data_IF_978722168119
#
_entry.id   IF_978722168119
#
_cell.length_a   1.000
_cell.length_b   1.000
_cell.length_c   1.000
_cell.angle_alpha   90.00
_cell.angle_beta   90.00
_cell.angle_gamma   90.00
#
_symmetry.space_group_name_H-M   'P 1'
#
loop_
_entity.id
_entity.type
_entity.pdbx_description
1 polymer ?
#
# COMPACT_ATOMS: atom_id res chain seq x y z
N UNK A 1 46.84 61.67 -31.01
CA UNK A 1 47.19 61.11 -29.70
C UNK A 1 45.47 61.02 -29.16
N UNK A 2 45.28 59.84 -29.36
CA UNK A 2 44.07 59.55 -28.72
C UNK A 2 43.95 58.23 -27.71
N UNK A 3 44.07 58.30 -26.87
CA UNK A 3 44.83 56.61 -25.78
C UNK A 3 43.05 56.25 -25.63
N UNK A 4 43.29 54.48 -25.22
CA UNK A 4 42.54 53.93 -24.67
C UNK A 4 41.91 52.40 -25.53
N UNK A 5 41.70 51.18 -25.35
CA UNK A 5 41.72 50.70 -24.32
C UNK A 5 41.71 49.08 -24.68
N UNK A 6 42.34 48.61 -24.35
CA UNK A 6 42.87 46.75 -24.39
C UNK A 6 42.30 46.37 -23.13
N UNK A 7 41.19 45.67 -23.25
CA UNK A 7 40.37 44.74 -23.21
C UNK A 7 40.72 43.56 -22.89
N UNK A 8 41.33 43.39 -21.79
CA UNK A 8 41.58 41.93 -21.53
C UNK A 8 40.69 41.54 -20.50
N UNK A 9 39.84 40.03 -21.45
CA UNK A 9 39.49 39.46 -20.72
C UNK A 9 39.62 38.36 -19.91
N UNK A 10 40.02 38.11 -19.24
CA UNK A 10 40.41 37.03 -18.30
C UNK A 10 39.00 36.24 -17.92
N UNK A 11 39.10 34.87 -18.61
CA UNK A 11 37.76 33.81 -18.26
C UNK A 11 38.27 33.17 -17.43
N UNK A 12 37.87 33.68 -16.00
CA UNK A 12 37.72 32.58 -14.78
C UNK A 12 36.96 30.95 -15.46
N UNK A 13 38.19 30.24 -15.49
CA UNK A 13 37.55 29.16 -15.38
C UNK A 13 36.73 28.51 -14.07
N UNK A 14 35.67 28.88 -13.98
CA UNK A 14 34.99 27.94 -12.85
C UNK A 14 34.78 26.56 -13.49
N UNK A 15 35.70 26.17 -12.68
CA UNK A 15 35.52 24.37 -12.87
C UNK A 15 34.32 23.83 -11.81
N UNK A 16 33.01 24.34 -11.99
CA UNK A 16 32.40 23.48 -11.16
C UNK A 16 32.55 21.69 -11.38
N UNK A 17 33.19 21.03 -10.55
CA UNK A 17 33.17 19.78 -10.35
C UNK A 17 31.78 19.56 -9.80
N UNK A 18 31.11 19.15 -10.67
CA UNK A 18 29.63 18.89 -10.29
C UNK A 18 29.76 17.75 -9.37
N UNK A 19 29.58 17.05 -8.27
CA UNK A 19 29.49 16.36 -7.38
C UNK A 19 28.94 15.36 -7.64
N UNK A 20 29.60 14.64 -8.06
CA UNK A 20 29.09 12.84 -8.82
C UNK A 20 27.91 12.58 -8.29
N UNK A 21 27.38 12.68 -8.77
CA UNK A 21 25.56 12.24 -7.98
C UNK A 21 26.60 10.79 -7.53
N UNK A 22 25.85 10.43 -6.18
CA UNK A 22 25.17 9.61 -6.01
C UNK A 22 24.81 8.59 -6.36
N UNK A 23 25.21 7.49 -7.27
CA UNK A 23 24.09 6.46 -7.49
C UNK A 23 23.40 6.19 -6.80
N UNK A 24 21.57 6.83 -7.20
CA UNK A 24 21.00 6.29 -6.19
C UNK A 24 20.81 4.90 -6.47
N UNK A 25 20.81 4.22 -4.89
CA UNK A 25 21.18 2.71 -4.73
C UNK A 25 19.63 2.07 -5.31
N UNK A 26 19.96 1.22 -6.43
CA UNK A 26 18.67 0.73 -6.87
C UNK A 26 17.15 0.03 -6.19
N UNK A 27 17.16 0.68 -6.17
CA UNK A 27 15.44 0.94 -5.14
C UNK A 27 15.03 -0.17 -4.97
N UNK A 28 14.94 -0.96 -5.86
CA UNK A 28 14.52 -2.73 -6.66
C UNK A 28 15.82 -3.56 -5.15
N UNK A 29 16.64 -3.05 -5.41
CA UNK A 29 17.33 -4.22 -4.14
C UNK A 29 17.24 -4.46 -3.23
N UNK A 30 16.25 -3.36 -2.83
CA UNK A 30 15.71 -3.30 -1.17
C UNK A 30 14.62 -4.57 -1.36
N UNK A 31 13.69 -4.88 -2.13
CA UNK A 31 12.84 -5.08 -2.91
C UNK A 31 13.09 -6.74 -2.90
N UNK A 32 14.30 -7.00 -2.99
CA UNK A 32 15.15 -8.34 -3.49
C UNK A 32 14.84 -9.56 -2.21
N UNK A 33 15.66 -8.77 -0.95
CA UNK A 33 15.41 -9.21 0.32
C UNK A 33 13.99 -9.54 1.02
N UNK A 34 12.61 -9.32 0.35
CA UNK A 34 11.87 -9.37 0.67
C UNK A 34 11.76 -10.90 0.45
N UNK A 35 11.07 -11.69 1.12
CA UNK A 35 10.15 -12.97 1.35
C UNK A 35 8.85 -12.91 0.78
N UNK A 36 9.25 -14.25 -0.28
CA UNK A 36 8.14 -13.75 -1.84
C UNK A 36 6.88 -15.06 -0.30
N UNK A 37 5.42 -14.40 -0.90
CA UNK A 37 4.64 -14.95 -0.38
C UNK A 37 4.32 -16.07 -1.52
N UNK A 38 3.43 -17.19 -1.52
CA UNK A 38 2.79 -18.14 -2.15
C UNK A 38 1.21 -17.49 -2.66
N UNK A 39 0.52 -17.75 -3.33
CA UNK A 39 -0.92 -17.25 -3.86
C UNK A 39 -1.79 -18.23 -3.57
N UNK A 40 -2.76 -18.89 -2.92
CA UNK A 40 -3.14 -17.56 -2.55
C UNK A 40 -3.95 -16.89 -0.89
N UNK A 41 -3.78 -15.76 -1.00
CA UNK A 41 -3.92 -14.81 0.46
C UNK A 41 -4.97 -14.62 0.93
N UNK A 42 -5.54 -15.19 2.16
CA UNK A 42 -6.63 -14.87 2.60
C UNK A 42 -6.30 -13.87 3.76
N UNK A 43 -7.57 -12.93 3.89
CA UNK A 43 -7.48 -11.76 5.07
C UNK A 43 -8.73 -12.07 5.39
N UNK A 44 -9.33 -11.36 6.38
CA UNK A 44 -10.32 -11.63 7.68
C UNK A 44 -10.27 -10.63 8.53
N UNK A 45 -11.36 -9.92 8.75
CA UNK A 45 -11.28 -8.34 9.54
C UNK A 45 -11.20 -9.12 11.20
N UNK A 46 -12.14 -9.91 10.92
CA UNK A 46 -12.57 -10.65 12.30
C UNK A 46 -11.45 -11.65 13.03
N UNK A 47 -10.05 -11.92 12.37
CA UNK A 47 -9.21 -12.86 12.77
C UNK A 47 -8.24 -11.81 12.63
N UNK A 48 -6.79 -12.78 13.36
CA UNK A 48 -5.92 -12.49 13.27
C UNK A 48 -5.03 -12.29 12.11
N UNK A 49 -4.55 -11.93 11.20
CA UNK A 49 -3.61 -12.20 10.26
C UNK A 49 -2.25 -13.63 10.47
N UNK A 50 -2.43 -14.53 9.59
CA UNK A 50 -1.34 -15.51 10.11
C UNK A 50 -0.16 -14.92 10.03
N UNK A 51 0.15 -14.25 8.58
CA UNK A 51 1.44 -13.83 8.22
C UNK A 51 2.46 -13.15 8.91
N UNK A 52 3.76 -13.47 9.11
CA UNK A 52 4.43 -12.94 9.67
C UNK A 52 4.95 -11.67 9.41
N UNK A 53 5.35 -10.74 10.11
CA UNK A 53 6.10 -9.81 9.68
C UNK A 53 7.48 -9.82 9.58
N UNK A 54 7.94 -9.39 8.45
CA UNK A 54 9.03 -9.07 7.76
C UNK A 54 9.72 -7.66 7.99
N UNK A 55 10.94 -7.81 9.00
CA UNK A 55 11.61 -6.83 9.54
C UNK A 55 12.35 -6.02 7.99
N UNK A 56 11.42 -4.62 7.25
CA UNK A 56 11.98 -4.03 6.14
C UNK A 56 12.90 -2.73 6.85
N UNK A 57 14.36 -2.84 6.51
CA UNK A 57 15.30 -2.30 7.08
C UNK A 57 14.97 -0.30 6.25
N UNK A 58 14.44 -0.87 5.18
CA UNK A 58 14.36 0.50 4.57
C UNK A 58 13.37 1.84 5.62
N UNK A 59 13.30 1.88 6.50
CA UNK A 59 12.41 2.48 7.01
C UNK A 59 12.10 4.17 6.78
N UNK A 60 13.30 5.10 5.53
CA UNK A 60 12.79 6.49 4.81
C UNK A 60 11.72 5.77 3.64
N UNK A 61 11.82 4.71 3.01
CA UNK A 61 10.57 3.99 2.14
C UNK A 61 9.14 3.99 2.81
N UNK A 62 9.54 3.12 4.08
CA UNK A 62 8.24 2.81 4.20
C UNK A 62 7.38 4.34 4.96
N UNK A 63 7.84 5.19 5.69
CA UNK A 63 7.76 6.35 6.48
C UNK A 63 7.05 7.06 5.50
N UNK A 64 7.70 6.92 4.17
CA UNK A 64 6.97 8.01 2.37
C UNK A 64 5.50 6.92 2.01
N UNK A 65 5.70 6.21 2.64
CA UNK A 65 4.32 5.33 2.09
C UNK A 65 3.22 5.42 2.67
N UNK A 66 3.80 5.94 3.80
CA UNK A 66 2.72 5.91 5.46
C UNK A 66 3.44 7.19 6.40
N UNK A 67 3.20 8.38 6.10
CA UNK A 67 3.90 9.48 7.11
C UNK A 67 3.16 9.35 7.94
N UNK A 68 1.67 9.08 8.13
CA UNK A 68 0.98 8.95 9.54
C UNK A 68 1.07 7.51 10.36
N UNK A 69 1.08 6.67 10.14
CA UNK A 69 1.41 5.34 10.52
C UNK A 69 2.17 4.88 10.21
N UNK A 70 2.84 3.61 11.58
CA UNK A 70 3.48 2.36 11.08
C UNK A 70 3.05 1.72 10.12
N UNK A 71 4.06 1.33 9.41
CA UNK A 71 3.95 0.46 7.91
C UNK A 71 5.11 -0.54 8.52
N UNK A 72 4.28 -2.19 8.14
CA UNK A 72 5.09 -3.20 8.32
C UNK A 72 4.94 -4.06 7.28
N UNK A 73 5.76 -4.57 6.74
CA UNK A 73 5.41 -5.40 5.17
C UNK A 73 5.26 -6.85 5.92
N UNK A 74 4.40 -7.67 5.31
CA UNK A 74 4.88 -9.14 5.33
C UNK A 74 5.56 -10.18 3.98
N UNK A 75 5.71 -9.54 3.17
CA UNK A 75 6.47 -9.82 2.31
C UNK A 75 5.86 -9.20 0.70
N UNK A 76 6.65 -9.87 -0.24
CA UNK A 76 6.54 -9.88 -1.94
C UNK A 76 5.71 -10.88 -2.25
N UNK A 77 4.64 -10.49 -3.63
CA UNK A 77 4.20 -11.07 -4.17
C UNK A 77 4.14 -11.33 -5.69
N UNK A 78 4.77 -13.12 -5.97
CA UNK A 78 5.99 -12.82 -7.02
C UNK A 78 4.37 -13.25 -8.73
N UNK A 79 3.77 -11.72 -8.92
CA UNK A 79 2.81 -11.71 -10.18
C UNK A 79 3.79 -11.63 -11.28
N UNK A 80 4.28 -10.78 -11.69
CA UNK A 80 4.96 -10.43 -12.65
C UNK A 80 6.40 -10.00 -12.84
N UNK A 81 6.70 -10.14 -13.89
CA UNK A 81 8.64 -9.27 -13.91
C UNK A 81 8.86 -7.82 -14.24
N UNK A 82 7.04 -6.99 -14.10
CA UNK A 82 7.28 -6.14 -14.53
C UNK A 82 7.44 -4.70 -13.71
N UNK A 83 6.66 -5.53 -12.33
CA UNK A 83 6.37 -4.26 -11.48
C UNK A 83 6.41 -4.85 -10.17
N UNK A 84 6.51 -4.94 -8.79
CA UNK A 84 6.61 -5.67 -7.96
C UNK A 84 5.65 -5.46 -6.60
N UNK A 85 5.30 -6.48 -6.99
CA UNK A 85 3.85 -6.59 -5.62
C UNK A 85 4.34 -6.79 -4.22
N UNK A 86 3.96 -5.73 -3.26
CA UNK A 86 4.20 -6.07 -2.16
C UNK A 86 2.79 -6.45 -1.34
N UNK A 87 3.01 -6.91 -0.23
CA UNK A 87 1.98 -6.60 0.89
C UNK A 87 2.23 -6.49 2.62
N UNK A 88 1.74 -5.36 3.11
CA UNK A 88 2.14 -4.88 4.21
C UNK A 88 0.99 -4.91 5.13
N UNK A 89 0.68 -3.94 5.96
CA UNK A 89 -0.46 -3.74 6.78
C UNK A 89 0.11 -2.67 7.95
N UNK A 90 -1.00 -1.54 8.01
CA UNK A 90 -1.48 -0.28 8.67
C UNK A 90 -1.46 -0.63 10.41
N UNK A 91 -0.75 0.06 10.90
CA UNK A 91 -0.43 -0.26 12.49
C UNK A 91 -1.98 0.42 13.16
N UNK A 92 -3.30 0.55 12.45
CA UNK A 92 -4.42 1.08 13.12
C UNK A 92 -4.91 -0.45 13.78
N UNK A 93 -6.28 0.21 14.36
CA UNK A 93 -6.68 -0.68 15.13
C UNK A 93 -7.24 -2.00 14.57
N UNK A 94 -7.28 -2.05 13.36
CA UNK A 94 -7.62 -3.34 12.65
C UNK A 94 -6.67 -4.11 11.98
N UNK A 95 -4.87 -3.38 12.12
CA UNK A 95 -4.25 -3.98 11.65
C UNK A 95 -4.54 -3.95 9.92
N UNK A 96 -5.13 -3.00 9.43
CA UNK A 96 -5.62 -3.36 7.82
C UNK A 96 -4.53 -3.67 6.70
N UNK A 97 -4.45 -4.66 6.20
CA UNK A 97 -3.60 -4.93 5.34
C UNK A 97 -3.65 -3.85 4.38
N UNK A 98 -2.71 -3.64 3.47
CA UNK A 98 -2.16 -3.00 2.20
C UNK A 98 -1.62 -3.71 1.09
N UNK A 99 -2.10 -3.42 -0.14
CA UNK A 99 -1.44 -3.90 -1.24
C UNK A 99 -1.15 -3.18 -2.30
N UNK A 100 0.60 -3.58 -2.24
CA UNK A 100 1.26 -2.10 -3.03
C UNK A 100 1.84 -2.30 -4.51
N UNK A 101 1.94 -1.66 -5.03
CA UNK A 101 2.31 -2.22 -6.57
C UNK A 101 3.74 -1.12 -7.03
N UNK A 102 4.80 -2.09 -6.85
CA UNK A 102 5.97 -0.95 -7.69
C UNK A 102 6.04 -1.26 -8.94
N UNK A 103 6.85 -0.09 -9.95
CA UNK A 103 7.45 -0.43 -10.74
C UNK A 103 9.23 -0.84 -11.22
N UNK A 104 9.59 -0.94 -11.58
CA UNK A 104 10.94 -1.40 -11.94
C UNK A 104 11.93 -0.52 -11.39
N UNK A 105 11.93 0.94 -11.20
CA UNK A 105 12.36 1.61 -10.54
C UNK A 105 11.99 2.11 -8.76
N UNK A 106 11.39 1.08 -8.25
CA UNK A 106 10.70 1.41 -7.10
C UNK A 106 9.89 2.35 -6.61
N UNK A 107 9.27 2.84 -7.70
CA UNK A 107 7.75 3.91 -7.21
C UNK A 107 6.82 2.91 -7.50
N UNK A 108 6.19 3.96 -6.37
CA UNK A 108 4.92 3.39 -6.33
C UNK A 108 4.04 3.57 -7.44
N UNK A 109 3.33 2.87 -8.04
CA UNK A 109 2.42 2.53 -9.49
C UNK A 109 1.22 2.88 -8.36
N UNK A 110 0.43 1.93 -7.41
CA UNK A 110 -0.44 1.76 -6.73
C UNK A 110 -0.40 1.53 -5.42
N UNK A 111 -0.98 1.77 -4.16
CA UNK A 111 -1.67 1.07 -2.97
C UNK A 111 -3.42 0.84 -3.12
N UNK A 112 -3.37 -0.21 -2.41
CA UNK A 112 -4.90 -0.55 -2.02
C UNK A 112 -5.16 -0.82 -0.41
N UNK A 113 -6.11 -0.21 0.19
CA UNK A 113 -6.29 -0.82 1.69
C UNK A 113 -7.03 -2.57 1.39
N UNK A 114 -6.72 -3.59 1.58
CA UNK A 114 -7.39 -4.85 1.52
C UNK A 114 -9.12 -4.35 2.34
N UNK A 115 -8.90 -3.93 3.56
CA UNK A 115 -10.29 -4.08 4.55
C UNK A 115 -10.82 -2.31 4.25
N UNK A 116 -11.70 -2.00 3.68
CA UNK A 116 -12.35 -1.28 2.53
C UNK A 116 -13.23 -0.23 3.57
N UNK A 117 -14.48 -0.93 4.34
CA UNK A 117 -15.35 -0.65 5.28
C UNK A 117 -15.71 -1.44 6.87
N UNK A 118 -14.39 -1.97 7.07
CA UNK A 118 -14.31 -2.40 8.60
C UNK A 118 -14.75 -1.52 9.43
N UNK A 119 -15.90 -1.66 10.32
CA UNK A 119 -16.79 -0.72 11.20
C UNK A 119 -17.01 -1.41 12.34
N UNK A 120 -17.03 -1.13 13.50
CA UNK A 120 -17.56 -2.19 14.85
C UNK A 120 -18.25 -0.50 15.48
N UNK A 121 -19.57 -0.25 15.51
CA UNK A 121 -19.76 0.99 15.82
C UNK A 121 -21.44 0.36 16.32
N UNK A 122 -22.05 1.02 17.20
CA UNK A 122 -23.02 -0.15 17.79
C UNK A 122 -24.41 0.12 16.97
N UNK A 123 -25.05 -0.98 16.72
CA UNK A 123 -26.46 -0.85 15.96
C UNK A 123 -25.75 -1.35 14.09
N UNK A 124 -24.52 -1.25 13.93
CA UNK A 124 -23.37 -1.38 12.76
C UNK A 124 -22.29 -2.44 12.93
N UNK A 125 -21.81 -3.12 12.24
CA UNK A 125 -20.70 -4.46 12.51
C UNK A 125 -20.33 -4.65 10.85
N UNK A 126 -19.32 -4.16 10.39
CA UNK A 126 -19.07 -4.55 9.01
C UNK A 126 -17.57 -5.33 9.32
N UNK A 127 -17.79 -6.33 8.56
CA UNK A 127 -16.14 -7.22 8.07
C UNK A 127 -16.25 -7.71 6.42
N UNK A 128 -15.17 -7.58 6.64
CA UNK A 128 -14.42 -8.07 5.64
C UNK A 128 -13.65 -8.74 5.41
N UNK A 129 -13.55 -9.72 4.23
CA UNK A 129 -13.08 -10.93 4.20
C UNK A 129 -12.39 -10.82 2.20
N UNK A 130 -11.09 -10.97 2.34
CA UNK A 130 -10.29 -10.99 1.05
C UNK A 130 -9.87 -11.73 0.52
N UNK A 131 -9.68 -12.29 -0.83
CA UNK A 131 -8.93 -13.40 -1.11
C UNK A 131 -8.20 -13.08 -2.64
N UNK A 132 -6.83 -12.76 -2.34
CA UNK A 132 -5.86 -12.74 -3.95
C UNK A 132 -5.44 -13.64 -3.99
N UNK A 133 -6.25 -13.78 -5.27
CA UNK A 133 -5.67 -15.79 -6.00
C UNK A 133 -4.60 -15.41 -6.86
N UNK A 134 -3.61 -16.69 -6.95
CA UNK A 134 -2.36 -16.96 -8.00
C UNK A 134 -2.61 -16.16 -10.09
N UNK A 135 -3.79 -15.50 -10.00
CA UNK A 135 -4.19 -14.55 -11.59
C UNK A 135 -4.51 -13.29 -11.25
N UNK A 136 -4.19 -12.84 -10.06
CA UNK A 136 -4.05 -11.50 -9.63
C UNK A 136 -5.75 -10.78 -9.57
N UNK A 137 -6.75 -11.73 -9.41
CA UNK A 137 -7.67 -10.85 -8.95
C UNK A 137 -7.88 -11.16 -7.60
N UNK A 138 -8.22 -10.44 -6.96
CA UNK A 138 -8.54 -9.44 -5.22
C UNK A 138 -10.54 -9.84 -5.16
N UNK A 139 -10.92 -10.70 -4.51
CA UNK A 139 -12.41 -11.03 -4.39
C UNK A 139 -12.60 -10.48 -2.85
N UNK A 140 -12.89 -9.70 -2.61
CA UNK A 140 -13.66 -9.01 -1.43
C UNK A 140 -14.93 -9.03 -0.99
N UNK A 141 -15.63 -9.67 -0.01
CA UNK A 141 -16.78 -10.16 0.33
C UNK A 141 -17.14 -8.62 1.46
N UNK A 142 -17.90 -7.80 1.77
CA UNK A 142 -18.50 -7.05 2.60
C UNK A 142 -19.60 -7.98 3.42
N UNK A 143 -19.48 -8.01 4.48
CA UNK A 143 -20.56 -8.65 5.30
C UNK A 143 -20.95 -7.65 6.43
N UNK A 144 -22.35 -6.82 6.49
CA UNK A 144 -22.64 -5.44 7.30
C UNK A 144 -23.97 -6.28 7.60
N UNK A 145 -23.48 -6.22 9.52
CA UNK A 145 -24.92 -6.40 9.85
C UNK A 145 -25.49 -5.47 10.88
N UNK A 146 -27.00 -5.13 10.43
CA UNK A 146 -27.42 -3.65 11.66
C UNK A 146 -28.20 -4.14 12.25
N UNK A 147 -28.39 -3.20 13.49
CA UNK A 147 -29.24 -3.62 14.53
C UNK A 147 -30.32 -2.34 14.66
N UNK A 148 -31.33 -2.29 15.04
CA UNK A 148 -31.82 -0.96 15.49
C UNK A 148 -31.54 -0.68 16.68
N UNK A 149 -31.26 0.36 17.24
CA UNK A 149 -31.13 0.99 18.57
C UNK A 149 -32.44 0.97 19.03
N UNK A 150 -32.31 1.26 20.67
CA UNK A 150 -33.88 1.89 21.12
C UNK A 150 -33.83 3.24 20.97
N UNK A 151 -35.03 3.71 21.73
CA UNK A 151 -35.25 5.43 21.76
C UNK A 151 -34.44 6.05 21.87
N UNK A 152 -33.38 5.88 23.29
CA UNK A 152 -32.31 6.81 23.28
C UNK A 152 -31.28 6.15 22.74
N UNK A 153 -31.42 5.56 22.04
CA UNK A 153 -29.38 4.83 21.15
C UNK A 153 -28.95 4.62 22.64
N UNK A 154 -28.82 3.83 23.34
CA UNK A 154 -28.00 3.55 24.36
C UNK A 154 -27.84 2.05 24.36
N UNK A 155 -28.74 1.69 23.91
CA UNK A 155 -28.54 -0.38 23.12
C UNK A 155 -29.25 -0.34 22.53
N UNK A 156 -28.85 -2.16 21.43
CA UNK A 156 -28.74 -2.30 20.64
C UNK A 156 -30.57 -3.29 21.12
N UNK A 157 -31.34 -3.43 20.22
CA UNK A 157 -32.37 -4.02 20.04
C UNK A 157 -32.33 -5.99 19.96
N UNK A 158 -32.87 -6.57 20.44
CA UNK A 158 -31.95 -8.05 20.06
C UNK A 158 -33.04 -8.53 18.94
N UNK A 159 -32.81 -9.37 17.72
CA UNK A 159 -33.34 -10.03 17.37
C UNK A 159 -34.15 -9.03 15.82
N UNK A 160 -33.39 -7.91 15.95
CA UNK A 160 -33.70 -6.86 14.53
C UNK A 160 -32.26 -7.23 14.03
N UNK A 161 -31.80 -7.76 13.62
CA UNK A 161 -30.52 -7.93 13.04
C UNK A 161 -30.91 -8.17 11.45
N UNK A 162 -30.12 -7.31 10.55
CA UNK A 162 -30.21 -7.46 9.09
C UNK A 162 -28.93 -7.43 8.47
N UNK A 163 -28.96 -8.53 7.48
CA UNK A 163 -27.21 -8.80 7.02
C UNK A 163 -27.53 -8.00 5.66
N UNK A 164 -26.47 -7.51 5.43
CA UNK A 164 -26.08 -6.97 4.04
C UNK A 164 -24.67 -7.49 3.51
N UNK A 165 -24.36 -8.41 2.24
CA UNK A 165 -23.34 -9.04 1.83
C UNK A 165 -23.13 -8.43 0.36
N UNK A 166 -22.30 -7.63 0.27
CA UNK A 166 -21.72 -6.92 -1.11
C UNK A 166 -20.28 -7.84 -1.58
N UNK A 167 -20.82 -7.86 -2.78
CA UNK A 167 -19.15 -8.44 -3.48
C UNK A 167 -18.59 -7.79 -3.98
N UNK A 168 -17.21 -7.57 -4.38
CA UNK A 168 -16.33 -7.02 -5.64
C UNK A 168 -15.35 -7.69 -5.58
N UNK A 169 -15.13 -7.36 -7.15
CA UNK A 169 -13.89 -7.86 -7.86
C UNK A 169 -12.69 -6.68 -8.18
N UNK A 170 -11.80 -6.85 -7.75
CA UNK A 170 -10.75 -5.78 -8.24
C UNK A 170 -9.79 -6.89 -9.21
N UNK A 171 -8.79 -6.55 -10.01
CA UNK A 171 -7.65 -7.17 -10.91
C UNK A 171 -6.40 -6.03 -11.01
N UNK A 172 -5.03 -6.68 -10.60
CA UNK A 172 -4.34 -6.20 -10.92
C UNK A 172 -3.66 -6.18 -12.45
N UNK A 173 -3.64 -4.81 -13.13
CA UNK A 173 -3.13 -4.90 -14.79
C UNK A 173 -1.35 -5.34 -14.60
N UNK A 174 -1.46 -5.59 -16.14
CA UNK A 174 0.01 -5.87 -16.18
C UNK A 174 0.77 -4.97 -16.27
N UNK A 175 0.23 -3.74 -15.92
CA UNK A 175 1.21 -2.26 -15.59
C UNK A 175 0.72 -2.00 -13.95
N UNK A 176 0.75 -2.86 -12.88
CA UNK A 176 0.35 -2.95 -11.61
C UNK A 176 -0.65 -1.90 -11.13
N UNK A 177 -1.80 -1.46 -12.50
CA UNK A 177 -3.30 -1.13 -11.32
C UNK A 177 -4.10 -1.99 -11.21
N UNK A 178 -4.26 -1.91 -9.60
CA UNK A 178 -5.33 -2.30 -9.27
C UNK A 178 -7.02 -1.58 -9.81
N UNK A 179 -7.71 -1.91 -10.21
CA UNK A 179 -9.03 -1.90 -10.87
C UNK A 179 -10.12 -2.74 -10.29
N UNK A 180 -11.22 -1.86 -10.07
CA UNK A 180 -12.33 -2.90 -9.63
C UNK A 180 -12.53 -3.65 -11.45
N UNK A 181 -13.36 -4.75 -11.47
CA UNK A 181 -14.06 -5.45 -12.33
C UNK A 181 -14.99 -5.96 -11.51
N UNK A 182 -15.98 -5.69 -13.14
CA UNK A 182 -17.53 -6.28 -12.51
C UNK A 182 -18.01 -7.52 -12.82
#
# INVERSE_FOLDING_TARGET
>A
MKFLLLILTFTFGVGCKEPKAKSVPDSNSAFDKLVSIETPLTFNSNRANHYQTVEFQDTVLLKKLSPDYPLFLYGKIPFHSNFTTLIGYRADDQATPILFTFDKQGKLIHSHLLYETVVGDMGIYTSNHVIIDSERNIHFTDSTITRKLNEDESDEIPGTDSLSVINKKYRISDEGIIKRVD
#
